data_IF_233136809293
#
_entry.id   IF_233136809293
#
_cell.length_a   1.000
_cell.length_b   1.000
_cell.length_c   1.000
_cell.angle_alpha   90.00
_cell.angle_beta   90.00
_cell.angle_gamma   90.00
#
_symmetry.space_group_name_H-M   'P 1'
#
loop_
_entity.id
_entity.type
_entity.pdbx_description
1 polymer ?
#
# COMPACT_ATOMS: atom_id res chain seq x y z
N UNK A 1 18.75 0.89 -1.58
CA UNK A 1 18.51 -0.25 -0.36
C UNK A 1 16.67 0.45 0.31
N UNK A 2 16.69 1.40 0.64
CA UNK A 2 15.47 1.45 1.13
C UNK A 2 14.45 1.63 0.18
N UNK A 3 14.44 2.28 -0.99
CA UNK A 3 13.56 2.06 -1.63
C UNK A 3 12.91 0.92 -2.01
N UNK A 4 14.40 -0.12 -2.11
CA UNK A 4 14.24 -1.56 -2.77
C UNK A 4 12.79 -2.26 -1.47
N UNK A 5 12.90 -1.71 0.11
CA UNK A 5 12.51 -2.34 0.77
C UNK A 5 10.55 -0.94 0.71
N UNK A 6 10.57 -0.11 0.87
CA UNK A 6 9.15 0.18 0.27
C UNK A 6 8.55 -0.75 -0.99
N UNK A 7 9.51 -1.02 -1.93
CA UNK A 7 8.61 -1.34 -2.89
C UNK A 7 8.39 -2.32 -3.18
N UNK A 8 9.65 -3.61 -1.79
CA UNK A 8 8.96 -4.91 -1.68
C UNK A 8 7.86 -4.78 -0.94
N UNK A 9 7.48 -3.93 0.01
CA UNK A 9 6.61 -4.10 0.94
C UNK A 9 5.24 -3.70 0.05
N UNK A 10 5.16 -2.68 -0.92
CA UNK A 10 3.91 -2.33 -1.49
C UNK A 10 3.55 -3.20 -2.04
N UNK A 11 4.53 -4.22 -2.81
CA UNK A 11 4.13 -5.30 -4.21
C UNK A 11 3.53 -5.94 -2.88
N UNK A 12 4.05 -6.75 -1.92
CA UNK A 12 3.25 -7.54 -0.57
C UNK A 12 2.06 -7.07 -0.44
N UNK A 13 1.83 -5.86 0.04
CA UNK A 13 0.35 -5.42 0.20
C UNK A 13 -0.56 -5.67 -0.75
N UNK A 14 -0.09 -5.11 -1.65
CA UNK A 14 -1.17 -5.43 -3.15
C UNK A 14 -1.08 -6.68 -3.40
N UNK A 15 -0.38 -7.81 -3.80
CA UNK A 15 -0.45 -9.42 -3.77
C UNK A 15 -1.73 -9.82 -2.90
N UNK A 16 -1.28 -9.15 -1.69
CA UNK A 16 -2.08 -9.49 -0.42
C UNK A 16 -4.01 -9.49 -0.78
N UNK A 17 -3.71 -7.68 -1.01
CA UNK A 17 -5.25 -7.34 -1.91
C UNK A 17 -5.88 -7.59 -2.60
N UNK A 18 -5.37 -8.09 -3.75
CA UNK A 18 -5.37 -9.26 -4.78
C UNK A 18 -6.50 -10.45 -4.16
N UNK A 19 -5.15 -10.97 -3.27
CA UNK A 19 -5.74 -12.35 -3.35
C UNK A 19 -6.95 -12.26 -2.22
N UNK A 20 -7.08 -10.83 -1.83
CA UNK A 20 -7.95 -10.82 -0.71
C UNK A 20 -9.45 -10.63 -1.55
N UNK A 21 -9.58 -9.71 -2.35
CA UNK A 21 -10.54 -8.93 -2.98
C UNK A 21 -11.22 -10.05 -4.07
N UNK A 22 -10.26 -11.34 -4.35
CA UNK A 22 -10.47 -12.44 -5.09
C UNK A 22 -11.37 -13.80 -4.06
N UNK A 23 -10.75 -13.54 -2.75
CA UNK A 23 -11.41 -14.30 -1.67
C UNK A 23 -12.67 -13.91 -0.91
N UNK A 24 -13.12 -12.91 -1.83
CA UNK A 24 -14.04 -12.07 -0.81
C UNK A 24 -15.47 -12.86 -0.42
N UNK A 25 -16.10 -13.22 1.15
CA UNK A 25 -16.85 -14.50 1.03
C UNK A 25 -18.28 -13.68 0.58
N UNK A 26 -19.02 -14.37 -0.52
CA UNK A 26 -20.65 -13.18 -0.69
C UNK A 26 -21.31 -12.95 0.40
N UNK A 27 -21.31 -13.41 1.29
CA UNK A 27 -22.10 -13.10 2.47
C UNK A 27 -21.65 -11.91 3.24
N UNK A 28 -20.42 -11.52 3.33
CA UNK A 28 -19.91 -10.37 3.86
C UNK A 28 -20.78 -8.99 2.89
N UNK A 29 -21.76 -8.30 3.41
CA UNK A 29 -22.36 -7.01 4.00
C UNK A 29 -20.72 -5.70 2.99
N UNK A 30 -21.08 -4.74 2.71
CA UNK A 30 -20.13 -3.78 2.00
C UNK A 30 -19.28 -3.35 3.38
N UNK A 31 -19.55 -3.04 4.72
CA UNK A 31 -18.97 -2.78 5.79
C UNK A 31 -18.21 -3.93 6.29
N UNK A 32 -18.12 -5.13 6.04
CA UNK A 32 -17.53 -6.07 6.26
C UNK A 32 -16.16 -5.95 5.15
N UNK A 33 -16.41 -5.83 4.09
CA UNK A 33 -15.85 -6.25 3.48
C UNK A 33 -14.53 -5.05 3.03
N UNK A 34 -15.42 -3.95 3.40
CA UNK A 34 -14.22 -2.86 3.69
C UNK A 34 -13.52 -3.43 5.22
N UNK A 35 -13.61 -3.47 6.12
CA UNK A 35 -13.16 -4.21 7.37
C UNK A 35 -12.19 -5.45 6.67
N UNK A 36 -12.35 -6.37 5.95
CA UNK A 36 -11.79 -7.16 5.41
C UNK A 36 -10.38 -7.34 4.41
N UNK A 37 -10.73 -5.51 3.68
CA UNK A 37 -9.42 -5.14 2.75
C UNK A 37 -8.69 -4.39 3.55
N UNK A 38 -9.24 -3.59 4.95
CA UNK A 38 -8.25 -2.45 5.69
C UNK A 38 -6.77 -3.33 5.58
N UNK A 39 -6.43 -4.28 6.05
CA UNK A 39 -5.26 -4.82 6.78
C UNK A 39 -3.88 -4.58 5.73
N UNK A 40 -4.68 -5.43 4.25
CA UNK A 40 -3.66 -5.65 3.08
C UNK A 40 -3.48 -4.08 2.31
N UNK A 41 -4.83 -3.21 2.72
CA UNK A 41 -4.80 -1.77 2.97
C UNK A 41 -3.29 -0.80 3.04
N UNK A 42 -3.10 -1.05 4.80
CA UNK A 42 -2.58 -0.39 5.54
C UNK A 42 -0.88 -1.34 5.32
N UNK A 43 -0.67 -2.07 4.50
CA UNK A 43 0.67 -2.80 4.11
C UNK A 43 0.21 -1.90 3.26
N UNK A 44 -0.04 -1.54 2.14
CA UNK A 44 0.74 -0.70 1.03
C UNK A 44 1.06 0.82 1.30
N UNK A 45 0.14 1.15 2.16
CA UNK A 45 0.35 2.73 2.79
C UNK A 45 1.53 2.29 3.53
N UNK A 46 2.24 1.48 4.10
CA UNK A 46 2.93 1.50 4.49
C UNK A 46 4.23 1.55 3.67
N UNK A 47 4.23 0.69 2.72
CA UNK A 47 5.02 0.16 1.97
C UNK A 47 5.63 1.68 0.80
N UNK A 48 4.31 2.47 0.70
CA UNK A 48 4.19 4.11 0.33
C UNK A 48 4.95 4.47 0.97
N UNK A 49 4.64 4.50 2.50
CA UNK A 49 5.37 5.99 3.68
C UNK A 49 6.68 5.20 3.21
N UNK A 50 7.31 4.10 3.60
CA UNK A 50 8.89 3.51 3.33
C UNK A 50 9.26 4.11 2.30
N UNK A 51 8.56 4.20 1.40
CA UNK A 51 9.40 4.52 0.10
C UNK A 51 9.69 6.29 -0.49
N UNK A 52 8.50 7.13 -0.03
CA UNK A 52 8.48 8.38 0.41
C UNK A 52 9.20 8.92 1.26
N UNK A 53 9.60 7.94 2.69
CA UNK A 53 10.49 8.60 3.92
C UNK A 53 11.88 8.77 3.11
N UNK A 54 12.18 9.80 2.82
CA UNK A 54 13.61 9.89 2.40
C UNK A 54 13.66 11.25 2.42
N UNK A 55 15.10 12.06 2.68
CA UNK A 55 15.32 13.73 2.52
C UNK A 55 15.06 14.09 1.31
N UNK A 56 14.11 14.50 1.29
CA UNK A 56 13.16 15.23 0.11
C UNK A 56 14.20 16.23 -0.41
N UNK A 57 15.20 16.27 -1.40
CA UNK A 57 15.77 16.88 -2.57
C UNK A 57 15.36 16.78 -3.60
N UNK A 58 14.08 16.43 -4.46
CA UNK A 58 13.67 16.86 -5.73
C UNK A 58 12.57 17.31 -5.89
N UNK A 59 11.45 17.64 -4.51
CA UNK A 59 10.61 18.67 -4.99
C UNK A 59 11.05 19.93 -4.70
N UNK A 60 12.58 20.48 -5.29
CA UNK A 60 13.03 21.80 -5.58
C UNK A 60 13.49 21.97 -7.11
N UNK A 61 13.03 21.09 -8.14
CA UNK A 61 12.59 21.53 -9.46
C UNK A 61 12.54 22.77 -9.35
N UNK A 62 13.17 23.99 -9.32
CA UNK A 62 13.26 25.23 -10.28
C UNK A 62 11.81 25.94 -10.66
N UNK A 63 11.63 27.02 -10.06
CA UNK A 63 10.87 28.03 -11.21
C UNK A 63 11.73 29.26 -10.55
N UNK A 64 13.38 29.67 -10.83
CA UNK A 64 13.34 30.83 -11.08
C UNK A 64 13.69 31.00 -12.51
#
# INVERSE_FOLDING_TARGET
>A
MRIGIGIGVFLVGLTWLLYRVGNIPPEMGGLGVIGYLIPALLVIVLGLGIFAWGPGNEAQTSSD
#
